data_IF_611217918803
#
_entry.id   IF_611217918803
#
_cell.length_a   1.000
_cell.length_b   1.000
_cell.length_c   1.000
_cell.angle_alpha   90.00
_cell.angle_beta   90.00
_cell.angle_gamma   90.00
#
_symmetry.space_group_name_H-M   'P 1'
#
loop_
_entity.id
_entity.type
_entity.pdbx_description
1 polymer ?
#
# COMPACT_ATOMS: atom_id res chain seq x y z
N UNK A 1 -9.37 12.19 21.93
CA UNK A 1 -8.43 11.36 20.64
C UNK A 1 -7.43 12.77 20.59
N UNK A 2 -5.72 12.03 20.60
CA UNK A 2 -4.97 12.94 20.24
C UNK A 2 -4.90 14.00 18.90
N UNK A 3 -4.42 15.23 19.00
CA UNK A 3 -4.60 16.47 17.77
C UNK A 3 -3.92 15.38 16.64
N UNK A 4 -3.48 15.33 16.78
CA UNK A 4 -2.54 14.38 15.80
C UNK A 4 -3.01 13.30 14.77
N UNK A 5 -3.64 12.41 15.55
CA UNK A 5 -4.59 11.71 14.65
C UNK A 5 -5.76 11.65 14.12
N UNK A 6 -6.68 12.80 14.76
CA UNK A 6 -7.27 13.47 13.84
C UNK A 6 -7.11 14.14 12.64
N UNK A 7 -6.01 14.86 12.69
CA UNK A 7 -5.86 15.69 11.75
C UNK A 7 -5.39 14.46 10.37
N UNK A 8 -4.57 13.43 10.65
CA UNK A 8 -4.62 12.23 10.28
C UNK A 8 -5.65 11.83 9.55
N UNK A 9 -6.91 11.67 10.15
CA UNK A 9 -7.88 11.03 10.14
C UNK A 9 -8.57 11.97 8.68
N UNK A 10 -8.72 13.18 8.96
CA UNK A 10 -8.98 14.53 8.07
C UNK A 10 -8.29 14.29 7.10
N UNK A 11 -7.37 14.57 6.64
CA UNK A 11 -6.07 13.98 5.82
C UNK A 11 -6.29 13.11 4.77
N UNK A 12 -6.48 11.78 5.75
CA UNK A 12 -7.09 10.91 4.89
C UNK A 12 -8.17 10.74 4.03
N UNK A 13 -9.29 11.15 4.83
CA UNK A 13 -10.74 11.08 4.11
C UNK A 13 -10.93 12.14 3.56
N UNK A 14 -10.24 12.95 3.58
CA UNK A 14 -10.44 14.48 2.35
C UNK A 14 -9.46 14.01 1.03
N UNK A 15 -8.89 12.84 1.17
CA UNK A 15 -8.04 12.50 -0.14
C UNK A 15 -8.72 11.32 -0.62
N UNK A 16 -9.30 10.38 -0.27
CA UNK A 16 -9.48 8.95 -0.64
C UNK A 16 -10.95 9.01 -0.31
N UNK A 17 -12.12 9.91 -0.23
CA UNK A 17 -13.40 9.44 0.10
C UNK A 17 -14.09 9.33 -1.30
N UNK A 18 -14.95 8.80 -1.66
CA UNK A 18 -15.64 8.64 -3.07
C UNK A 18 -14.66 8.19 -4.09
N UNK A 19 -13.14 7.82 -3.68
CA UNK A 19 -12.76 7.23 -5.00
C UNK A 19 -12.91 5.86 -5.18
N UNK A 20 -13.00 5.68 -6.52
CA UNK A 20 -13.22 4.06 -6.86
C UNK A 20 -12.28 3.14 -6.47
N UNK A 21 -13.22 2.04 -5.79
CA UNK A 21 -12.62 0.48 -5.36
C UNK A 21 -11.93 0.10 -6.99
N UNK A 22 -10.98 0.16 -7.12
CA UNK A 22 -10.64 -0.60 -8.19
C UNK A 22 -11.24 -1.89 -9.01
N UNK A 23 -11.35 -1.84 -10.12
CA UNK A 23 -12.62 -2.55 -11.17
C UNK A 23 -12.86 -3.74 -10.94
N UNK A 24 -11.88 -4.97 -10.09
CA UNK A 24 -12.21 -5.96 -9.69
C UNK A 24 -12.64 -6.18 -8.53
N UNK A 25 -13.36 -5.73 -7.47
CA UNK A 25 -13.65 -6.01 -6.10
C UNK A 25 -13.18 -6.89 -5.68
N UNK A 26 -11.70 -7.07 -5.47
CA UNK A 26 -10.95 -8.26 -5.49
C UNK A 26 -10.13 -7.91 -4.53
N UNK A 27 -9.36 -8.72 -3.64
CA UNK A 27 -8.16 -8.60 -2.85
C UNK A 27 -6.59 -8.25 -3.57
N UNK A 28 -6.54 -7.12 -2.87
CA UNK A 28 -4.68 -6.89 -3.84
C UNK A 28 -4.04 -7.40 -3.48
N UNK A 29 -3.96 -8.63 -2.54
CA UNK A 29 -3.31 -9.51 -1.91
C UNK A 29 -2.95 -10.76 -2.60
N UNK A 30 -4.50 -11.46 -2.56
CA UNK A 30 -4.90 -12.90 -2.86
C UNK A 30 -6.14 -13.09 -3.74
N UNK A 31 -6.32 -12.17 -4.36
CA UNK A 31 -7.28 -11.90 -5.69
C UNK A 31 -8.40 -12.37 -5.16
N UNK A 32 -9.08 -12.87 -4.10
CA UNK A 32 -10.37 -13.87 -4.11
C UNK A 32 -11.45 -11.95 -3.64
N UNK A 33 -12.34 -12.39 -4.32
CA UNK A 33 -13.31 -11.51 -3.77
C UNK A 33 -13.33 -10.85 -2.80
N UNK A 34 -13.75 -9.27 -2.58
CA UNK A 34 -13.97 -8.63 -1.57
C UNK A 34 -15.09 -8.91 -0.91
N UNK A 35 -15.67 -9.35 0.44
CA UNK A 35 -17.14 -8.53 0.84
C UNK A 35 -17.47 -7.30 1.31
N UNK A 36 -17.80 -6.57 -0.02
CA UNK A 36 -18.17 -5.03 0.48
C UNK A 36 -19.25 -4.57 1.19
N UNK A 37 -19.69 -5.57 1.94
CA UNK A 37 -21.02 -5.58 3.07
C UNK A 37 -20.40 -5.55 4.20
N UNK A 38 -19.05 -5.68 4.41
CA UNK A 38 -18.70 -5.23 5.62
C UNK A 38 -17.03 -4.17 5.35
N UNK A 39 -16.75 -3.60 6.50
CA UNK A 39 -15.90 -3.02 6.02
C UNK A 39 -14.40 -3.84 5.77
N UNK A 40 -13.77 -2.98 4.66
CA UNK A 40 -12.79 -3.00 4.12
C UNK A 40 -11.60 -2.69 4.39
N UNK A 41 -10.08 -3.66 4.63
CA UNK A 41 -8.92 -2.94 5.26
C UNK A 41 -8.43 -2.66 3.91
N UNK A 42 -7.77 -1.19 3.96
CA UNK A 42 -6.68 -0.73 2.95
C UNK A 42 -5.75 -0.26 3.69
N UNK A 43 -4.54 -0.25 2.84
CA UNK A 43 -3.13 0.31 2.76
C UNK A 43 -3.32 1.65 1.89
N UNK A 44 -3.30 2.68 2.66
CA UNK A 44 -3.25 3.95 2.16
C UNK A 44 -1.68 4.59 2.33
N UNK A 45 -1.21 5.73 1.73
CA UNK A 45 -0.26 5.75 0.99
C UNK A 45 0.32 7.12 1.21
N UNK A 46 1.16 8.18 0.83
CA UNK A 46 1.72 9.41 0.25
C UNK A 46 3.04 9.35 0.44
N UNK A 47 3.39 9.94 -0.57
CA UNK A 47 5.31 10.20 -0.60
C UNK A 47 5.11 11.60 0.08
N UNK A 48 6.59 11.55 0.77
CA UNK A 48 7.03 12.76 1.68
C UNK A 48 7.46 13.41 0.68
N UNK A 49 7.85 15.19 1.07
CA UNK A 49 8.51 15.77 0.23
C UNK A 49 10.05 15.86 0.32
N UNK A 50 10.53 14.71 1.19
CA UNK A 50 11.80 13.64 0.57
C UNK A 50 11.55 12.96 -0.46
N UNK A 51 10.73 12.20 -0.91
CA UNK A 51 10.81 11.14 -1.85
C UNK A 51 10.77 11.70 -2.94
N UNK A 52 9.89 13.04 -3.25
CA UNK A 52 9.33 14.08 -4.75
C UNK A 52 10.91 14.59 -4.91
N UNK A 53 11.71 14.97 -4.12
CA UNK A 53 13.43 15.46 -4.43
C UNK A 53 14.31 14.14 -5.40
N UNK A 54 13.74 13.05 -4.97
CA UNK A 54 14.52 11.44 -5.53
C UNK A 54 13.82 11.11 -6.31
N UNK A 55 11.77 10.93 -6.63
CA UNK A 55 11.73 10.70 -7.35
C UNK A 55 10.44 10.98 -8.09
N UNK A 56 10.35 11.62 -9.26
CA UNK A 56 9.78 12.56 -10.10
C UNK A 56 8.27 12.17 -10.01
N UNK A 57 7.48 11.03 -9.55
CA UNK A 57 6.17 10.56 -9.48
C UNK A 57 5.79 10.47 -8.41
N UNK A 58 5.12 11.80 -7.88
CA UNK A 58 4.49 12.06 -6.42
C UNK A 58 3.67 13.11 -6.07
N UNK A 59 2.30 12.46 -5.71
CA UNK A 59 1.43 13.09 -5.51
C UNK A 59 1.62 14.03 -4.06
N UNK A 60 0.91 14.69 -3.84
CA UNK A 60 1.17 15.35 -2.24
C UNK A 60 0.11 14.55 -1.23
N UNK A 61 -0.81 14.29 -1.59
CA UNK A 61 -2.33 13.17 -1.11
C UNK A 61 -2.15 11.90 -0.56
N UNK A 62 -2.97 11.66 -0.12
CA UNK A 62 -3.13 10.08 0.22
C UNK A 62 -3.57 9.44 -0.84
N UNK A 63 -3.37 8.06 -1.17
CA UNK A 63 -3.47 7.35 -1.63
C UNK A 63 -4.48 6.05 -1.78
N UNK A 64 -5.25 5.48 -1.98
CA UNK A 64 -5.74 3.89 -1.78
C UNK A 64 -4.79 3.40 -2.57
N UNK A 65 -4.07 2.66 -1.85
CA UNK A 65 -2.91 1.63 -3.03
C UNK A 65 -3.31 -0.07 -2.97
N UNK A 66 -3.82 -0.60 -1.79
CA UNK A 66 -4.20 -2.22 -1.82
C UNK A 66 -5.39 -2.55 -0.78
N UNK A 67 -6.07 -2.81 -0.89
CA UNK A 67 -7.53 -3.49 -0.51
C UNK A 67 -6.78 -4.89 0.11
N UNK A 68 -7.76 -5.29 1.17
CA UNK A 68 -7.56 -6.76 2.21
C UNK A 68 -8.78 -7.22 2.35
N UNK A 69 -9.17 -8.95 1.58
CA UNK A 69 -9.91 -9.39 2.14
C UNK A 69 -9.65 -9.43 3.75
N UNK A 70 -10.93 -10.35 4.74
CA UNK A 70 -10.70 -10.62 5.81
C UNK A 70 -9.31 -11.60 5.93
N UNK A 71 -9.17 -12.51 5.22
CA UNK A 71 -8.12 -13.75 4.94
C UNK A 71 -6.78 -12.78 5.16
N UNK A 72 -6.55 -11.75 4.67
CA UNK A 72 -5.54 -11.03 4.53
C UNK A 72 -5.08 -9.64 4.75
N UNK A 73 -5.88 -9.35 6.18
CA UNK A 73 -5.72 -8.27 7.31
C UNK A 73 -4.56 -8.99 8.19
N UNK A 74 -4.20 -7.59 8.27
CA UNK A 74 -3.54 -7.33 9.45
C UNK A 74 -3.33 -6.26 10.50
N UNK A 75 -2.60 -6.22 11.32
CA UNK A 75 -2.94 -5.36 12.18
C UNK A 75 -1.94 -4.20 12.48
N UNK A 76 -0.80 -4.22 12.07
CA UNK A 76 0.68 -3.84 12.22
C UNK A 76 0.93 -4.04 10.21
N UNK A 77 1.46 -2.79 10.35
CA UNK A 77 2.83 -1.97 9.05
C UNK A 77 3.51 -2.60 9.40
N UNK A 78 4.66 -3.25 8.11
CA UNK A 78 6.02 -3.69 8.21
C UNK A 78 6.25 -5.04 7.02
N UNK A 79 7.34 -4.64 7.14
CA UNK A 79 8.39 -3.19 7.16
C UNK A 79 8.01 -2.13 6.75
N UNK A 80 8.48 -1.31 7.70
CA UNK A 80 8.14 0.36 7.34
C UNK A 80 8.88 0.78 6.38
N UNK A 81 8.68 1.58 5.55
CA UNK A 81 9.12 2.22 4.79
C UNK A 81 9.58 3.72 4.79
N UNK A 82 10.96 4.20 4.68
CA UNK A 82 11.45 5.61 4.70
C UNK A 82 11.08 6.11 3.62
N UNK A 83 10.38 7.88 3.52
CA UNK A 83 10.12 8.47 2.13
C UNK A 83 8.30 8.65 2.21
N UNK A 84 8.13 7.59 2.75
CA UNK A 84 6.66 7.16 2.80
C UNK A 84 6.13 7.11 3.46
N UNK A 85 4.55 8.15 4.23
CA UNK A 85 3.93 8.03 5.07
C UNK A 85 2.30 6.91 4.72
N UNK A 86 2.90 5.69 5.82
CA UNK A 86 1.76 4.56 5.30
C UNK A 86 0.44 4.96 6.56
N UNK A 87 -0.73 3.89 6.41
CA UNK A 87 -1.50 3.97 7.42
C UNK A 87 -2.26 2.37 6.20
N UNK A 88 -2.63 1.74 7.68
CA UNK A 88 -3.50 1.05 7.43
C UNK A 88 -4.74 1.53 8.11
N UNK A 89 -6.14 1.24 7.36
CA UNK A 89 -7.49 1.60 7.51
C UNK A 89 -8.27 0.77 7.14
N UNK A 90 -9.13 0.67 8.11
CA UNK A 90 -10.83 0.56 7.62
C UNK A 90 -11.72 1.26 7.65
N UNK A 91 -12.71 1.01 6.18
CA UNK A 91 -13.51 1.97 5.43
C UNK A 91 -14.92 1.10 5.12
N UNK A 92 -16.06 1.71 5.02
CA UNK A 92 -16.79 1.01 4.25
C UNK A 92 -16.63 0.94 2.79
N UNK A 93 -17.32 0.67 2.32
CA UNK A 93 -17.73 0.27 0.58
C UNK A 93 -19.32 0.99 0.30
N UNK A 94 -19.78 2.10 -0.25
CA UNK A 94 -20.81 2.59 -0.55
C UNK A 94 -20.86 1.82 -2.45
N UNK A 95 -22.34 1.91 -2.96
CA UNK A 95 -21.97 1.81 -4.23
C UNK A 95 -23.17 2.84 -4.96
N UNK A 96 -22.01 3.94 -6.05
CA UNK A 96 -22.90 4.60 -7.20
C UNK A 96 -23.11 3.99 -8.18
N UNK A 97 -24.66 4.05 -9.00
CA UNK A 97 -24.84 3.92 -10.15
C UNK A 97 -23.76 2.09 -10.49
N UNK A 98 -23.67 1.03 -9.28
CA UNK A 98 -22.70 -0.04 -9.89
C UNK A 98 -21.16 0.01 -9.93
N UNK A 99 -20.47 1.36 -9.29
CA UNK A 99 -19.56 1.61 -9.33
C UNK A 99 -19.09 1.04 -8.23
N UNK A 100 -18.07 0.38 -7.09
CA UNK A 100 -17.95 0.61 -5.67
C UNK A 100 -16.95 1.68 -5.30
N UNK A 101 -17.59 1.78 -4.08
CA UNK A 101 -16.91 3.60 -3.77
C UNK A 101 -16.62 3.41 -2.41
N UNK A 102 -15.00 3.90 -2.08
CA UNK A 102 -14.40 4.02 -0.35
C UNK A 102 -15.69 5.50 0.10
N UNK A 103 -16.21 4.66 0.98
CA UNK A 103 -17.05 5.34 2.18
C UNK A 103 -15.56 5.56 3.54
N UNK A 104 -15.32 6.55 3.58
CA UNK A 104 -14.52 6.96 5.06
C UNK A 104 -15.68 7.56 5.58
N UNK A 105 -16.69 7.70 6.11
CA UNK A 105 -17.56 8.48 7.16
C UNK A 105 -17.48 7.86 8.28
N UNK A 106 -16.71 6.45 8.82
CA UNK A 106 -16.68 5.76 9.52
C UNK A 106 -14.91 5.31 9.44
N UNK A 107 -14.56 6.08 9.05
CA UNK A 107 -13.38 5.47 9.00
C UNK A 107 -12.24 5.10 10.23
N UNK A 108 -11.91 3.81 10.58
CA UNK A 108 -11.18 3.69 11.22
C UNK A 108 -9.59 3.46 11.05
N UNK A 109 -8.37 4.44 11.90
CA UNK A 109 -7.01 3.85 11.87
C UNK A 109 -6.71 3.26 12.39
N UNK A 110 -6.26 1.88 11.95
CA UNK A 110 -5.70 0.50 12.33
C UNK A 110 -3.74 0.66 12.94
N UNK A 111 -2.83 1.56 12.11
CA UNK A 111 -1.46 1.41 12.55
C UNK A 111 -1.16 2.16 11.27
N UNK A 112 -0.30 3.39 11.70
CA UNK A 112 0.55 4.16 10.95
C UNK A 112 1.95 4.51 10.91
N UNK A 113 2.69 4.06 9.86
CA UNK A 113 3.98 4.58 9.74
C UNK A 113 4.71 6.10 8.75
N UNK A 114 4.91 6.40 9.84
CA UNK A 114 5.52 8.03 9.40
C UNK A 114 6.57 8.04 8.58
N UNK A 115 7.16 8.94 7.67
CA UNK A 115 8.01 9.00 6.24
C UNK A 115 9.51 9.17 7.26
N UNK A 116 9.35 9.62 8.20
CA UNK A 116 11.03 9.59 8.96
C UNK A 116 11.61 8.28 9.68
N UNK A 117 10.53 7.09 9.25
CA UNK A 117 11.32 5.88 10.44
C UNK A 117 11.04 4.63 8.89
N UNK A 118 11.89 3.63 9.54
CA UNK A 118 11.84 2.14 8.74
C UNK A 118 13.25 2.23 8.20
N UNK A 119 12.88 1.11 6.82
CA UNK A 119 14.43 1.02 6.17
C UNK A 119 14.10 1.72 4.42
N UNK A 120 15.27 2.21 4.46
CA UNK A 120 15.68 2.86 2.73
C UNK A 120 14.40 2.25 1.62
N UNK A 121 13.56 2.76 1.00
CA UNK A 121 12.67 2.16 -0.19
C UNK A 121 13.04 1.56 -1.22
N UNK A 122 12.59 0.00 -1.15
CA UNK A 122 13.27 -0.87 -2.53
C UNK A 122 13.61 -0.24 -3.59
N UNK A 123 14.80 -0.56 -4.23
CA UNK A 123 15.14 -0.39 -5.40
C UNK A 123 14.16 -1.45 -6.28
N UNK A 124 13.62 -1.28 -7.65
CA UNK A 124 12.42 -1.66 -8.22
C UNK A 124 12.44 -0.86 -9.28
N UNK A 125 12.16 -1.56 -10.59
CA UNK A 125 12.13 -1.78 -11.85
C UNK A 125 11.32 -0.37 -12.42
N UNK A 126 10.94 0.78 -12.70
CA UNK A 126 10.30 1.64 -12.71
C UNK A 126 9.15 0.79 -14.02
N UNK A 127 9.68 0.40 -14.99
CA UNK A 127 8.95 -0.57 -16.00
C UNK A 127 8.04 -1.20 -15.46
N UNK A 128 8.20 -1.79 -14.45
CA UNK A 128 7.59 -3.13 -14.03
C UNK A 128 6.30 -2.18 -12.88
N UNK A 129 6.55 -1.19 -12.13
CA UNK A 129 5.47 -0.21 -12.04
C UNK A 129 4.80 0.48 -12.71
N UNK A 130 5.03 0.79 -13.65
CA UNK A 130 4.01 1.64 -14.78
C UNK A 130 3.23 0.61 -15.06
N UNK A 131 4.43 -0.63 -15.84
CA UNK A 131 3.13 -1.71 -16.68
C UNK A 131 1.83 -2.63 -15.68
N UNK A 132 2.37 -2.80 -14.21
CA UNK A 132 0.79 -3.31 -13.25
C UNK A 132 0.68 -2.03 -12.62
N UNK A 133 0.77 -0.95 -13.22
CA UNK A 133 0.17 0.42 -12.41
C UNK A 133 0.12 0.11 -10.52
N UNK A 134 1.32 -0.71 -10.21
CA UNK A 134 1.63 -0.76 -8.61
C UNK A 134 2.64 0.15 -7.79
N UNK A 135 2.33 1.46 -7.45
CA UNK A 135 2.81 2.14 -7.36
C UNK A 135 3.41 1.88 -5.44
N UNK A 136 2.43 0.51 -4.44
CA UNK A 136 2.72 -0.05 -3.18
C UNK A 136 4.17 -0.49 -3.79
N UNK A 137 4.61 -0.78 -5.13
CA UNK A 137 5.93 -1.53 -4.95
C UNK A 137 7.54 -0.85 -4.37
N UNK A 138 6.96 0.75 -4.30
CA UNK A 138 8.04 1.65 -3.40
C UNK A 138 7.84 1.39 -1.66
N UNK A 139 7.01 0.64 -1.55
CA UNK A 139 6.87 0.07 0.22
C UNK A 139 7.48 -1.68 0.37
N UNK A 140 8.05 -1.63 1.23
CA UNK A 140 8.50 -2.94 1.91
C UNK A 140 7.73 -4.03 1.86
N UNK A 141 6.29 -3.28 2.82
CA UNK A 141 5.84 -4.19 2.48
C UNK A 141 4.58 -5.00 1.62
N UNK A 142 4.58 -3.89 0.59
CA UNK A 142 3.85 -4.40 -0.64
C UNK A 142 4.72 -5.51 -1.50
N UNK A 143 6.00 -5.26 -1.52
CA UNK A 143 7.37 -5.64 -1.82
C UNK A 143 7.08 -7.36 -0.87
N UNK A 144 7.34 -7.38 0.10
CA UNK A 144 7.47 -8.46 1.24
C UNK A 144 5.85 -9.49 0.73
N UNK A 145 4.96 -8.75 0.22
CA UNK A 145 3.60 -9.44 -0.21
C UNK A 145 3.72 -10.01 -1.75
N UNK A 146 4.21 -9.14 -2.46
CA UNK A 146 4.18 -10.19 -3.97
C UNK A 146 5.30 -10.88 -4.13
N UNK A 147 6.20 -10.84 -3.32
CA UNK A 147 7.27 -11.90 -3.56
C UNK A 147 7.04 -13.01 -2.44
N UNK A 148 6.48 -13.25 -1.15
CA UNK A 148 5.68 -13.70 -1.03
C UNK A 148 4.37 -14.89 -1.43
N UNK A 149 4.14 -14.26 -2.52
CA UNK A 149 3.08 -14.92 -2.91
C UNK A 149 2.98 -15.52 -4.46
N UNK A 150 4.54 -14.77 -4.96
CA UNK A 150 4.56 -15.11 -6.44
C UNK A 150 6.50 -15.89 -6.47
N UNK A 151 5.95 -16.82 -6.91
CA UNK A 151 7.34 -17.61 -7.18
C UNK A 151 8.29 -17.20 -8.32
N UNK A 152 10.05 -17.52 -7.66
CA UNK A 152 10.77 -17.27 -8.95
C UNK A 152 10.56 -17.77 -10.80
N UNK A 153 8.97 -18.01 -11.10
CA UNK A 153 8.96 -18.60 -11.72
C UNK A 153 8.58 -17.82 -13.12
N UNK A 154 8.29 -16.65 -12.71
CA UNK A 154 7.90 -15.59 -13.95
C UNK A 154 9.23 -14.53 -14.15
N UNK A 155 9.62 -14.08 -14.75
CA UNK A 155 10.92 -13.63 -15.06
C UNK A 155 10.31 -11.85 -14.87
N UNK A 156 9.26 -11.57 -14.72
CA UNK A 156 8.62 -10.10 -13.75
C UNK A 156 9.37 -10.35 -12.12
N UNK A 157 9.24 -11.77 -11.45
CA UNK A 157 9.70 -11.55 -10.43
C UNK A 157 10.38 -11.90 -9.95
N UNK A 158 11.52 -12.88 -10.80
CA UNK A 158 13.02 -12.68 -11.09
C UNK A 158 13.52 -10.81 -11.38
N UNK A 159 13.01 -10.41 -11.80
CA UNK A 159 13.36 -8.43 -12.05
C UNK A 159 13.02 -8.01 -10.86
N UNK A 160 12.09 -8.37 -9.89
CA UNK A 160 11.93 -7.53 -9.14
C UNK A 160 12.51 -8.13 -7.76
N UNK A 161 12.95 -9.80 -7.71
CA UNK A 161 14.20 -9.77 -6.54
C UNK A 161 15.62 -9.55 -6.75
N UNK A 162 16.01 -9.38 -7.91
CA UNK A 162 17.44 -8.86 -8.72
C UNK A 162 17.33 -7.57 -7.71
N UNK A 163 16.27 -6.28 -8.78
CA UNK A 163 16.19 -5.29 -7.78
C UNK A 163 16.40 -5.00 -6.24
N UNK A 164 15.22 -5.83 -5.86
CA UNK A 164 15.53 -6.03 -4.57
C UNK A 164 16.59 -6.08 -3.57
N UNK A 165 17.75 -7.11 -4.38
CA UNK A 165 18.64 -7.15 -3.72
C UNK A 165 19.74 -6.62 -3.81
N UNK A 166 19.27 -5.77 -5.10
CA UNK A 166 19.89 -3.94 -4.70
C UNK A 166 20.25 -2.76 -4.07
N UNK A 167 18.77 -3.05 -3.59
CA UNK A 167 18.60 -1.97 -2.61
C UNK A 167 19.57 -1.79 -1.28
N UNK A 168 19.85 -0.62 -0.88
CA UNK A 168 20.82 -0.38 0.38
C UNK A 168 20.41 -0.89 1.21
N UNK A 169 19.03 -0.85 1.33
CA UNK A 169 18.77 -1.66 2.91
C UNK A 169 17.39 -2.50 2.79
N UNK A 170 18.01 -3.78 3.26
CA UNK A 170 16.81 -5.01 3.01
C UNK A 170 16.53 -4.90 4.34
N UNK A 171 14.86 -5.48 4.28
CA UNK A 171 14.50 -5.51 5.61
C UNK A 171 14.61 -7.33 5.69
N UNK A 172 15.04 -7.39 7.08
CA UNK A 172 15.54 -9.27 7.30
C UNK A 172 14.16 -9.82 7.09
N UNK A 173 12.77 -9.65 6.88
CA UNK A 173 11.57 -10.34 6.51
C UNK A 173 11.72 -10.78 5.16
N UNK A 174 11.97 -9.69 4.57
CA UNK A 174 12.47 -9.86 2.93
C UNK A 174 13.45 -10.60 2.33
N UNK A 175 14.49 -10.07 3.00
CA UNK A 175 16.05 -10.84 2.77
C UNK A 175 15.77 -12.31 2.56
N UNK A 176 15.22 -12.91 3.46
CA UNK A 176 14.83 -14.21 3.10
C UNK A 176 13.99 -14.89 2.03
N UNK A 177 12.72 -13.77 1.58
CA UNK A 177 11.98 -14.69 0.52
C UNK A 177 12.86 -14.12 -1.22
N UNK A 178 14.20 -13.38 -1.12
CA UNK A 178 15.30 -13.35 -2.16
C UNK A 178 16.25 -14.20 -2.16
N UNK A 179 16.17 -14.52 -1.24
CA UNK A 179 17.33 -15.75 -1.37
C UNK A 179 17.08 -17.16 -1.70
#
# INVERSE_FOLDING_TARGET
MDGTQQELTEAITQAIHGEELASTTACDICAQPLDINTPVQYDVMRFSSEAKRRLPFSSHSWIADAARCDDCTIQALGPTTQWLDEALIKVNVTESGGIPLIDCTDIRIIDVSPSNDGYGPPMVDLGMVYRRSDFGLFRWMRVREALRRNPPSSFEWCVLRECVNQSDDVPPSVSRLIS
#
